data_IF_766280089361
#
_entry.id   IF_766280089361
#
_cell.length_a   1.000
_cell.length_b   1.000
_cell.length_c   1.000
_cell.angle_alpha   90.00
_cell.angle_beta   90.00
_cell.angle_gamma   90.00
#
_symmetry.space_group_name_H-M   'P 1'
#
loop_
_entity.id
_entity.type
_entity.pdbx_description
1 polymer ?
#
# COMPACT_ATOMS: atom_id res chain seq x y z
N UNK A 1 1.87 1.67 -16.24
CA UNK A 1 0.74 1.47 -15.72
C UNK A 1 0.19 3.15 -14.80
N UNK A 2 -0.86 3.32 -14.92
CA UNK A 2 -1.00 4.41 -13.94
C UNK A 2 -1.57 4.64 -12.82
N UNK A 3 -1.29 4.37 -11.58
CA UNK A 3 -2.39 3.27 -10.44
C UNK A 3 -2.65 4.26 -9.29
N UNK A 4 -4.13 4.63 -9.73
CA UNK A 4 -4.18 5.55 -8.39
C UNK A 4 -4.48 5.28 -6.98
N UNK A 5 -3.51 5.64 -6.80
CA UNK A 5 -3.10 5.53 -5.02
C UNK A 5 -4.25 5.49 -4.01
N UNK A 6 -4.93 4.80 -3.26
CA UNK A 6 -6.34 4.89 -2.45
C UNK A 6 -7.34 5.65 -3.23
N UNK A 7 -7.37 5.57 -4.94
CA UNK A 7 -8.25 5.97 -5.34
C UNK A 7 -7.73 7.58 -5.91
N UNK A 8 -6.53 8.22 -5.35
CA UNK A 8 -6.19 9.42 -5.65
C UNK A 8 -6.45 10.42 -4.50
N UNK A 9 -5.36 10.06 -3.52
CA UNK A 9 -5.80 10.70 -1.99
C UNK A 9 -5.27 11.89 -2.27
N UNK A 10 -4.90 12.89 -3.29
CA UNK A 10 -4.78 14.19 -3.37
C UNK A 10 -5.83 14.76 -4.09
N UNK A 11 -6.36 13.93 -4.56
CA UNK A 11 -7.53 14.69 -5.23
C UNK A 11 -9.10 14.25 -4.60
N UNK A 12 -9.27 13.05 -4.27
CA UNK A 12 -10.55 12.84 -4.08
C UNK A 12 -10.66 12.04 -2.17
N UNK A 13 -11.20 11.86 -1.78
CA UNK A 13 -11.08 11.06 -0.57
C UNK A 13 -10.74 9.97 -0.09
N UNK A 14 -9.58 9.34 0.16
CA UNK A 14 -8.28 8.44 -0.09
C UNK A 14 -9.69 6.68 0.28
N UNK A 15 -9.25 5.76 -0.77
CA UNK A 15 -10.18 4.55 0.09
C UNK A 15 -11.61 4.93 0.14
N UNK A 16 -12.19 5.40 -0.60
CA UNK A 16 -13.55 5.63 -0.68
C UNK A 16 -14.02 4.87 -2.17
N UNK A 17 -15.15 4.25 -1.96
CA UNK A 17 -16.33 3.94 -3.25
C UNK A 17 -16.15 5.11 -4.30
N UNK A 18 -16.53 6.43 -3.66
CA UNK A 18 -16.60 7.71 -4.73
C UNK A 18 -15.29 7.69 -5.06
N UNK A 19 -14.06 7.93 -4.68
CA UNK A 19 -12.82 8.25 -5.33
C UNK A 19 -12.42 6.72 -5.83
N UNK A 20 -12.93 6.02 -5.75
CA UNK A 20 -12.78 4.60 -7.53
C UNK A 20 -13.48 5.02 -7.99
N UNK A 21 -14.86 5.37 -7.98
CA UNK A 21 -15.49 5.55 -9.21
C UNK A 21 -14.62 6.64 -10.41
N UNK A 22 -14.29 7.70 -9.20
CA UNK A 22 -13.61 8.93 -9.95
C UNK A 22 -12.48 8.52 -10.66
N UNK A 23 -11.42 7.44 -10.03
CA UNK A 23 -10.29 7.31 -10.62
C UNK A 23 -10.70 6.50 -11.93
N UNK A 24 -11.54 5.51 -11.83
CA UNK A 24 -12.26 4.90 -12.92
C UNK A 24 -12.41 5.57 -14.17
N UNK A 25 -13.57 6.66 -13.86
CA UNK A 25 -14.33 7.68 -14.87
C UNK A 25 -12.65 8.12 -15.36
N UNK A 26 -11.85 8.59 -14.54
CA UNK A 26 -10.30 9.29 -14.98
C UNK A 26 -9.70 8.36 -16.02
N UNK A 27 -9.67 7.20 -15.54
CA UNK A 27 -9.31 5.60 -17.03
C UNK A 27 -7.88 5.92 -17.01
N UNK A 28 -7.56 5.76 -15.37
CA UNK A 28 -6.85 4.76 -14.35
C UNK A 28 -6.05 3.57 -15.00
N UNK A 29 -5.19 3.10 -15.07
CA UNK A 29 -5.02 1.25 -15.18
C UNK A 29 -5.41 0.46 -14.17
N UNK A 30 -5.35 0.91 -13.15
CA UNK A 30 -5.62 0.46 -11.58
C UNK A 30 -5.82 1.21 -10.71
N UNK A 31 -5.90 1.12 -9.39
CA UNK A 31 -6.49 1.26 -8.19
C UNK A 31 -5.29 0.40 -7.08
N UNK A 32 -4.82 1.51 -6.16
CA UNK A 32 -3.62 0.78 -5.25
C UNK A 32 -4.62 1.68 -3.50
N UNK A 33 -4.81 0.49 -3.11
CA UNK A 33 -6.02 0.02 -2.18
C UNK A 33 -4.83 -0.47 -0.64
N UNK A 34 -5.75 0.30 0.50
CA UNK A 34 -5.09 -0.41 2.16
C UNK A 34 -6.21 -1.51 2.39
N UNK A 35 -5.95 -3.06 3.13
CA UNK A 35 -6.60 -4.08 3.41
C UNK A 35 -6.47 -4.14 4.97
N UNK A 36 -7.40 -4.03 5.90
CA UNK A 36 -7.39 -4.40 7.28
C UNK A 36 -8.50 -5.01 8.06
N UNK A 37 -8.80 -5.63 8.72
CA UNK A 37 -9.55 -6.25 9.53
C UNK A 37 -10.41 -5.73 10.80
N UNK A 38 -11.86 -5.86 10.15
CA UNK A 38 -12.62 -5.60 11.76
C UNK A 38 -13.31 -6.21 12.73
N UNK A 39 -13.36 -6.10 13.83
CA UNK A 39 -13.84 -6.67 14.56
C UNK A 39 -14.18 -7.96 15.13
N UNK A 40 -15.14 -7.56 13.70
CA UNK A 40 -16.00 -9.23 13.43
C UNK A 40 -15.25 -9.73 11.99
N UNK A 41 -14.14 -9.57 11.56
CA UNK A 41 -13.28 -10.22 11.22
C UNK A 41 -13.70 -10.21 9.49
N UNK A 42 -14.23 -8.78 9.11
CA UNK A 42 -14.71 -8.63 7.97
C UNK A 42 -13.33 -7.88 6.94
N UNK A 43 -13.12 -7.96 5.92
CA UNK A 43 -12.24 -7.20 4.72
C UNK A 43 -12.54 -5.64 4.87
N UNK A 44 -11.89 -4.33 4.85
CA UNK A 44 -12.24 -3.46 4.30
C UNK A 44 -11.08 -2.63 4.11
N UNK A 45 -11.25 -1.53 3.34
CA UNK A 45 -10.39 -0.52 2.93
C UNK A 45 -10.12 0.52 3.73
N UNK A 46 -9.23 1.04 4.48
CA UNK A 46 -8.73 1.90 5.16
C UNK A 46 -7.17 1.56 5.29
N UNK A 47 -6.50 2.70 5.28
CA UNK A 47 -5.09 3.54 5.70
C UNK A 47 -4.49 2.65 7.29
N UNK A 48 -5.10 3.57 7.98
CA UNK A 48 -4.42 3.82 9.50
C UNK A 48 -5.64 2.88 10.52
N UNK A 49 -4.91 1.81 11.41
CA UNK A 49 -5.35 1.60 12.52
C UNK A 49 -6.12 2.05 13.37
N UNK A 50 -6.64 3.18 13.04
CA UNK A 50 -7.28 4.11 14.12
C UNK A 50 -8.14 5.27 13.10
N UNK A 51 -9.23 5.30 13.36
CA UNK A 51 -10.07 6.86 12.49
C UNK A 51 -9.04 7.68 12.94
N UNK A 52 -8.98 8.51 11.82
CA UNK A 52 -8.33 10.29 12.25
C UNK A 52 -9.41 11.17 11.79
N UNK A 53 -8.66 12.04 13.52
CA UNK A 53 -10.05 12.92 14.09
C UNK A 53 -10.15 13.82 13.12
N UNK A 54 -9.12 14.03 12.14
CA UNK A 54 -9.25 15.34 11.12
C UNK A 54 -9.84 14.83 9.64
N UNK A 55 -9.83 13.48 9.78
CA UNK A 55 -10.96 13.35 8.60
C UNK A 55 -11.79 12.26 8.23
N UNK A 56 -12.37 11.99 9.88
CA UNK A 56 -13.63 10.94 10.14
C UNK A 56 -14.46 11.96 11.19
N UNK A 57 -15.62 11.69 9.96
CA UNK A 57 -17.09 12.48 11.33
C UNK A 57 -17.73 11.50 11.51
N UNK A 58 -18.66 11.78 12.89
CA UNK A 58 -20.17 10.80 13.23
C UNK A 58 -21.29 11.74 13.19
N UNK A 59 -21.80 11.61 12.44
CA UNK A 59 -23.19 12.83 12.40
C UNK A 59 -22.99 14.10 12.10
N UNK A 60 -22.06 14.23 11.30
CA UNK A 60 -21.53 15.64 10.67
C UNK A 60 -20.71 16.02 11.77
N UNK A 61 -20.23 16.02 12.65
CA UNK A 61 -19.66 15.72 13.85
C UNK A 61 -18.17 15.70 13.53
N UNK A 62 -16.65 16.04 13.82
CA UNK A 62 -15.19 15.51 13.46
C UNK A 62 -15.12 14.67 14.77
N UNK A 63 -14.51 13.38 14.76
CA UNK A 63 -14.14 12.77 15.86
C UNK A 63 -13.21 13.83 16.83
N UNK A 64 -13.67 13.47 18.43
CA UNK A 64 -12.23 14.10 19.01
C UNK A 64 -11.47 12.65 19.77
N UNK A 65 -10.16 12.67 19.84
CA UNK A 65 -8.88 12.07 20.53
C UNK A 65 -9.85 11.51 22.14
N UNK A 66 -9.12 10.49 22.36
CA UNK A 66 -8.87 8.85 21.78
C UNK A 66 -9.60 8.76 20.55
N UNK A 67 -9.02 8.37 19.15
CA UNK A 67 -10.39 7.80 18.11
C UNK A 67 -10.17 6.27 18.23
N UNK A 68 -11.33 5.75 17.84
CA UNK A 68 -11.74 4.13 17.79
C UNK A 68 -10.47 3.49 17.39
N UNK A 69 -9.91 2.34 17.04
CA UNK A 69 -9.04 1.66 16.53
C UNK A 69 -10.17 0.70 15.26
N UNK A 70 -9.41 0.31 14.28
CA UNK A 70 -10.25 -0.28 13.07
C UNK A 70 -10.73 -1.75 13.74
N UNK A 71 -9.76 -2.90 13.94
CA UNK A 71 -10.00 -3.46 14.67
C UNK A 71 -10.70 -4.09 15.96
N UNK A 72 -11.64 -2.99 16.57
CA UNK A 72 -12.06 -2.94 17.49
C UNK A 72 -13.63 -2.58 17.36
N UNK A 73 -14.06 -1.92 16.45
CA UNK A 73 -15.38 -2.01 15.36
C UNK A 73 -15.74 -2.76 14.50
N UNK A 74 -16.76 -3.58 14.38
CA UNK A 74 -17.46 -4.10 13.79
C UNK A 74 -17.98 -3.44 12.27
N UNK A 75 -17.85 -3.76 11.24
CA UNK A 75 -18.17 -3.11 9.86
C UNK A 75 -19.26 -2.57 9.64
N UNK A 76 -20.27 -3.16 10.02
CA UNK A 76 -21.22 -2.27 10.35
C UNK A 76 -21.13 -1.10 11.18
N UNK A 77 -20.27 -1.06 12.22
CA UNK A 77 -20.37 0.03 13.40
C UNK A 77 -19.49 1.08 12.55
N UNK A 78 -18.04 0.51 11.57
CA UNK A 78 -17.31 1.67 10.97
C UNK A 78 -18.29 2.01 9.58
N UNK A 79 -18.87 1.68 8.80
CA UNK A 79 -19.84 2.38 8.22
C UNK A 79 -20.95 3.11 8.12
N UNK A 80 -20.57 3.61 10.04
CA UNK A 80 -21.27 4.65 10.30
C UNK A 80 -20.94 5.64 10.23
N UNK A 81 -19.36 5.86 10.01
CA UNK A 81 -18.31 6.68 10.01
C UNK A 81 -18.51 7.64 8.56
N UNK A 82 -18.10 9.14 8.56
CA UNK A 82 -18.42 9.84 6.69
C UNK A 82 -16.67 9.77 6.93
N UNK A 83 -15.76 9.50 6.42
CA UNK A 83 -14.26 9.75 5.92
C UNK A 83 -14.24 10.63 4.27
N UNK A 84 -15.16 11.35 4.62
CA UNK A 84 -15.60 12.00 3.10
C UNK A 84 -15.11 13.30 3.23
N UNK A 85 -13.85 14.17 3.94
CA UNK A 85 -14.25 15.24 4.21
C UNK A 85 -12.81 15.74 5.19
N UNK A 86 -11.78 16.51 4.58
CA UNK A 86 -11.04 17.13 6.28
C UNK A 86 -11.65 18.35 7.30
N UNK A 87 -11.03 18.08 8.08
CA UNK A 87 -11.14 19.11 9.26
C UNK A 87 -10.61 20.69 8.15
N UNK A 88 -11.54 21.48 8.30
CA UNK A 88 -10.56 22.98 7.72
C UNK A 88 -9.63 23.75 8.49
N UNK A 89 -8.27 23.87 8.41
CA UNK A 89 -7.53 24.55 8.73
C UNK A 89 -6.63 23.58 9.71
N UNK A 90 -6.90 21.67 9.35
CA UNK A 90 -6.08 21.07 10.27
C UNK A 90 -4.92 20.74 9.56
N UNK A 91 -3.73 20.18 9.95
CA UNK A 91 -2.56 19.74 9.08
C UNK A 91 -2.79 18.94 8.31
N UNK A 92 -3.70 18.02 8.04
CA UNK A 92 -4.15 16.98 7.46
C UNK A 92 -4.47 18.05 6.29
N UNK A 93 -5.72 18.69 6.51
CA UNK A 93 -6.23 19.32 5.09
C UNK A 93 -4.93 20.64 4.41
N UNK A 94 -3.97 21.10 5.54
CA UNK A 94 -3.21 21.76 4.70
C UNK A 94 -1.74 20.82 3.88
N UNK A 95 -2.00 19.61 3.70
CA UNK A 95 -1.10 18.60 3.08
C UNK A 95 -1.72 18.00 1.87
N UNK A 96 -3.22 18.47 1.96
CA UNK A 96 -4.08 17.99 0.52
C UNK A 96 -4.92 19.56 0.63
N UNK A 97 -4.48 20.05 0.28
CA UNK A 97 -5.18 21.42 -0.39
C UNK A 97 -6.24 21.83 -1.42
N UNK A 98 -6.18 20.63 -2.14
CA UNK A 98 -6.76 20.26 -3.74
C UNK A 98 -8.10 19.46 -3.30
N UNK A 99 -7.69 18.89 -2.77
CA UNK A 99 -9.01 17.43 -2.19
C UNK A 99 -10.40 17.91 -1.91
N UNK A 100 -11.11 17.57 -2.93
CA UNK A 100 -12.41 17.36 -3.05
C UNK A 100 -12.96 16.71 -1.49
N UNK A 101 -14.35 17.35 -1.31
CA UNK A 101 -14.95 17.04 -0.37
C UNK A 101 -15.96 15.77 -0.99
N UNK A 102 -16.63 14.61 -0.53
CA UNK A 102 -17.97 13.73 -0.58
C UNK A 102 -18.11 13.39 0.48
N UNK A 103 -19.10 14.15 0.70
CA UNK A 103 -19.94 13.90 1.97
C UNK A 103 -20.74 12.60 2.29
N UNK A 104 -21.04 11.69 3.25
CA UNK A 104 -21.26 10.78 3.12
C UNK A 104 -20.72 9.73 2.90
N UNK A 105 -18.98 9.73 2.15
CA UNK A 105 -18.44 8.83 1.70
C UNK A 105 -17.82 7.92 3.12
N UNK A 106 -18.14 6.53 3.03
CA UNK A 106 -17.89 5.87 4.11
C UNK A 106 -16.86 5.20 4.16
N UNK A 107 -16.22 4.02 4.98
CA UNK A 107 -15.15 2.58 4.79
C UNK A 107 -15.69 1.87 3.57
N UNK A 108 -15.30 1.38 2.42
CA UNK A 108 -16.28 0.31 2.10
C UNK A 108 -15.28 -1.27 2.41
N UNK A 109 -16.15 -2.17 2.16
CA UNK A 109 -15.74 -3.05 2.24
C UNK A 109 -14.75 -3.88 0.50
N UNK A 110 -14.28 -5.06 1.60
CA UNK A 110 -13.57 -5.34 -0.71
C UNK A 110 -14.10 -6.00 -0.92
N UNK A 111 -15.08 -6.56 -0.58
CA UNK A 111 -16.66 -7.54 -1.53
C UNK A 111 -17.16 -6.34 -2.37
N UNK A 112 -17.76 -5.14 -2.10
CA UNK A 112 -17.79 -3.97 -2.43
C UNK A 112 -17.10 -3.23 -3.70
N UNK A 113 -15.81 -3.56 -3.25
CA UNK A 113 -14.76 -2.81 -4.47
C UNK A 113 -14.50 -4.07 -5.28
N UNK A 114 -14.66 -5.30 -4.95
CA UNK A 114 -14.49 -5.90 -6.15
C UNK A 114 -15.53 -5.93 -7.05
N UNK A 115 -16.83 -5.83 -6.65
CA UNK A 115 -18.36 -5.53 -7.31
C UNK A 115 -18.15 -4.46 -8.08
N UNK A 116 -17.67 -3.22 -7.53
CA UNK A 116 -17.40 -2.01 -8.95
C UNK A 116 -16.52 -2.20 -10.11
N UNK A 117 -15.44 -3.15 -9.33
CA UNK A 117 -14.03 -3.35 -10.70
C UNK A 117 -14.93 -4.45 -11.72
N UNK A 118 -15.66 -5.42 -11.34
CA UNK A 118 -15.88 -6.40 -11.80
C UNK A 118 -17.30 -5.51 -12.92
N UNK A 119 -17.65 -4.69 -12.40
CA UNK A 119 -19.00 -4.02 -13.27
C UNK A 119 -18.33 -2.68 -14.01
N UNK A 120 -17.58 -2.15 -13.61
CA UNK A 120 -16.90 -0.87 -14.15
C UNK A 120 -15.58 -1.14 -15.35
N UNK A 121 -15.13 -2.03 -14.75
CA UNK A 121 -13.53 -2.03 -15.58
C UNK A 121 -13.08 -3.28 -16.29
N UNK A 122 -12.50 -3.48 -16.93
CA UNK A 122 -11.89 -4.72 -17.79
C UNK A 122 -11.16 -5.71 -17.21
N UNK A 123 -10.71 -6.75 -18.09
CA UNK A 123 -9.60 -7.32 -17.36
C UNK A 123 -8.53 -7.30 -17.33
N UNK A 124 -8.24 -5.77 -17.86
CA UNK A 124 -6.87 -5.63 -17.98
C UNK A 124 -6.41 -4.71 -16.84
N UNK A 125 -7.16 -3.98 -16.39
CA UNK A 125 -7.23 -3.24 -14.73
C UNK A 125 -6.68 -4.17 -13.65
N UNK A 126 -6.27 -3.70 -12.76
CA UNK A 126 -5.08 -3.81 -11.67
C UNK A 126 -5.78 -3.33 -10.22
N UNK A 127 -5.42 -4.32 -9.36
CA UNK A 127 -6.17 -3.67 -8.32
C UNK A 127 -4.78 -4.35 -7.07
N UNK A 128 -4.18 -3.01 -6.94
CA UNK A 128 -2.89 -2.93 -5.75
C UNK A 128 -3.24 -3.14 -4.07
N UNK A 129 -3.34 -4.51 -3.88
CA UNK A 129 -4.07 -5.05 -2.62
C UNK A 129 -3.38 -4.67 -1.31
N UNK A 130 -2.70 -3.32 -0.64
CA UNK A 130 -1.88 -3.54 0.49
C UNK A 130 -2.36 -4.46 1.75
N UNK A 131 -2.18 -5.51 2.04
CA UNK A 131 -2.49 -5.98 3.58
C UNK A 131 -1.43 -5.50 4.45
N UNK A 132 -2.16 -4.69 5.64
CA UNK A 132 -1.68 -3.84 6.39
C UNK A 132 -1.81 -4.04 7.65
N UNK A 133 -0.21 -4.58 8.40
CA UNK A 133 -0.46 -5.29 9.40
C UNK A 133 0.51 -4.27 10.79
N UNK A 134 0.27 -4.66 12.13
CA UNK A 134 1.46 -4.46 12.48
C UNK A 134 2.66 -5.23 12.49
N UNK A 135 3.83 -4.95 12.03
CA UNK A 135 4.58 -6.22 11.66
C UNK A 135 5.37 -7.22 12.92
N UNK A 136 5.07 -6.04 13.81
CA UNK A 136 5.55 -6.96 15.18
C UNK A 136 4.73 -8.06 15.71
N UNK A 137 3.36 -7.97 15.09
CA UNK A 137 2.55 -9.08 15.67
C UNK A 137 1.99 -10.07 14.27
N UNK A 138 2.82 -11.03 13.95
CA UNK A 138 2.93 -12.37 13.18
C UNK A 138 1.37 -12.93 13.72
N UNK A 139 0.84 -12.77 13.96
CA UNK A 139 -0.55 -13.92 14.49
C UNK A 139 -1.44 -12.55 13.10
N UNK A 140 -2.07 -11.60 13.94
CA UNK A 140 -2.49 -10.54 13.31
C UNK A 140 -2.31 -10.95 11.57
N UNK A 141 -0.89 -10.67 10.78
CA UNK A 141 -0.42 -11.04 9.49
C UNK A 141 -1.09 -12.15 9.12
N UNK A 142 -0.77 -13.05 9.74
CA UNK A 142 -1.41 -14.83 8.83
C UNK A 142 -3.03 -14.83 9.17
N UNK A 143 -4.16 -13.95 10.00
CA UNK A 143 -5.39 -13.94 10.46
C UNK A 143 -5.88 -12.58 9.40
N UNK A 144 -5.27 -11.65 8.87
CA UNK A 144 -5.30 -11.04 7.40
C UNK A 144 -5.62 -11.60 6.50
N UNK A 145 -3.74 -12.14 6.26
CA UNK A 145 -3.75 -13.09 4.70
C UNK A 145 -4.97 -14.12 4.65
N UNK A 146 -5.17 -15.24 5.78
CA UNK A 146 -5.99 -16.01 5.18
C UNK A 146 -8.17 -15.23 5.40
N UNK A 147 -8.61 -14.15 5.95
CA UNK A 147 -9.47 -13.49 5.43
C UNK A 147 -9.04 -12.80 4.28
N UNK A 148 -7.86 -12.49 3.30
CA UNK A 148 -8.01 -12.29 2.26
C UNK A 148 -8.16 -13.33 1.04
N UNK A 149 -7.27 -14.03 1.33
CA UNK A 149 -7.44 -15.71 0.41
C UNK A 149 -8.88 -16.10 0.42
N UNK A 150 -9.87 -16.05 1.61
CA UNK A 150 -11.21 -16.11 1.89
C UNK A 150 -11.99 -15.47 0.53
N UNK A 151 -11.63 -14.65 0.73
CA UNK A 151 -12.34 -13.37 -0.62
C UNK A 151 -11.87 -13.31 -1.75
N UNK A 152 -10.66 -13.70 -2.22
CA UNK A 152 -9.92 -13.83 -3.26
C UNK A 152 -10.66 -15.20 -3.95
N UNK A 153 -10.78 -16.19 -3.51
CA UNK A 153 -11.82 -17.56 -3.68
C UNK A 153 -13.48 -17.37 -3.87
N UNK A 154 -13.77 -16.04 -3.63
CA UNK A 154 -15.34 -15.40 -3.72
C UNK A 154 -14.79 -14.18 -4.61
N UNK A 155 -14.37 -13.95 -5.07
CA UNK A 155 -13.96 -12.66 -5.65
C UNK A 155 -14.34 -12.67 -7.54
N UNK A 156 -14.87 -12.08 -7.92
CA UNK A 156 -15.18 -12.25 -9.45
C UNK A 156 -14.00 -11.43 -9.83
N UNK A 157 -13.12 -10.76 -9.32
CA UNK A 157 -12.15 -10.21 -10.12
C UNK A 157 -10.99 -10.31 -9.77
N UNK A 158 -10.51 -12.01 -8.78
CA UNK A 158 -8.88 -12.43 -8.11
C UNK A 158 -8.30 -12.30 -8.97
N UNK A 159 -8.37 -12.68 -10.22
CA UNK A 159 -6.92 -12.81 -11.36
C UNK A 159 -7.07 -11.00 -11.56
N UNK A 160 -7.07 -10.11 -11.20
CA UNK A 160 -7.07 -8.58 -11.32
C UNK A 160 -6.18 -7.96 -10.44
N UNK A 161 -6.65 -8.84 -9.32
CA UNK A 161 -5.53 -8.27 -7.36
C UNK A 161 -3.77 -8.63 -8.05
N UNK A 162 -3.20 -7.57 -7.44
CA UNK A 162 -1.74 -7.74 -7.21
C UNK A 162 -1.53 -7.71 -5.87
N UNK A 163 -1.20 -8.58 -5.11
CA UNK A 163 -0.88 -8.29 -3.61
C UNK A 163 0.52 -7.81 -3.26
N UNK A 164 0.25 -6.79 -2.06
CA UNK A 164 1.38 -5.87 -1.88
C UNK A 164 1.40 -6.17 -0.37
N UNK A 165 2.60 -5.74 0.86
CA UNK A 165 2.74 -5.60 1.91
C UNK A 165 4.32 -5.41 2.12
N UNK A 166 4.59 -4.71 3.25
CA UNK A 166 5.95 -4.56 4.21
C UNK A 166 6.04 -5.45 5.06
N UNK A 167 4.62 -6.42 5.32
CA UNK A 167 4.97 -7.75 6.15
C UNK A 167 5.09 -9.30 4.86
N UNK A 168 6.05 -9.30 4.74
CA UNK A 168 6.41 -10.58 2.96
C UNK A 168 5.88 -11.98 4.04
N UNK A 169 5.32 -12.10 5.34
CA UNK A 169 4.58 -13.28 6.11
C UNK A 169 3.57 -13.42 5.06
N UNK A 170 2.96 -12.05 5.17
CA UNK A 170 1.06 -12.21 4.68
C UNK A 170 1.24 -12.18 3.08
N UNK A 171 2.17 -11.58 2.43
CA UNK A 171 2.25 -11.91 1.54
C UNK A 171 2.31 -13.18 0.71
N UNK A 172 4.08 -14.02 1.57
CA UNK A 172 4.27 -15.08 1.17
C UNK A 172 3.15 -16.11 1.67
N UNK A 173 2.15 -16.05 2.43
CA UNK A 173 0.90 -16.85 2.94
C UNK A 173 -0.09 -16.91 1.37
N UNK A 174 -0.13 -15.38 1.09
CA UNK A 174 -1.92 -15.59 -0.21
C UNK A 174 -0.55 -15.56 -1.23
N UNK A 175 1.28 -15.55 -1.45
CA UNK A 175 1.09 -16.20 -2.38
C UNK A 175 1.31 -17.81 -2.72
N UNK A 176 1.44 -18.21 -1.58
CA UNK A 176 1.02 -20.12 -1.33
C UNK A 176 -0.26 -20.40 -1.74
N UNK A 177 -0.83 -19.72 -1.40
CA UNK A 177 -2.54 -20.26 -1.74
C UNK A 177 -2.83 -19.67 -3.34
N UNK A 178 -2.49 -18.66 -3.82
CA UNK A 178 -2.69 -18.28 -5.36
C UNK A 178 -1.17 -17.95 -6.27
N UNK A 179 -0.05 -19.20 -6.46
CA UNK A 179 0.94 -19.59 -6.52
C UNK A 179 1.43 -18.03 -8.58
N UNK A 180 0.17 -18.45 -9.17
CA UNK A 180 0.05 -17.93 -10.66
C UNK A 180 0.05 -16.16 -10.55
N UNK A 181 -0.77 -15.65 -8.75
CA UNK A 181 -1.32 -14.36 -8.96
C UNK A 181 0.11 -13.48 -9.36
N UNK A 182 -0.09 -12.51 -9.51
CA UNK A 182 0.71 -11.24 -9.58
C UNK A 182 0.86 -10.62 -8.20
N UNK A 183 1.97 -10.49 -7.66
CA UNK A 183 2.73 -9.93 -6.48
C UNK A 183 3.77 -8.92 -6.36
N UNK A 184 3.93 -8.46 -5.82
CA UNK A 184 5.24 -7.54 -5.44
C UNK A 184 5.61 -7.19 -3.96
N UNK A 185 6.94 -7.21 -3.80
CA UNK A 185 7.14 -6.67 -2.09
C UNK A 185 7.35 -6.04 -1.92
N UNK A 186 6.44 -4.93 -1.10
CA UNK A 186 6.82 -3.54 -0.29
C UNK A 186 8.13 -3.28 0.61
N UNK A 187 9.12 -2.93 0.04
CA UNK A 187 10.04 -1.97 0.68
C UNK A 187 9.87 -0.63 1.36
N UNK A 188 10.14 -0.89 2.46
CA UNK A 188 11.07 0.48 3.28
C UNK A 188 11.80 1.21 2.20
N UNK A 189 11.98 2.69 2.27
CA UNK A 189 13.28 3.31 1.74
C UNK A 189 14.49 2.06 2.45
N UNK A 190 15.42 2.02 1.44
CA UNK A 190 16.71 1.44 1.76
C UNK A 190 17.36 2.06 2.68
N UNK A 191 17.48 2.99 2.40
CA UNK A 191 17.89 4.34 3.44
C UNK A 191 17.32 4.29 4.93
N UNK A 192 16.32 3.91 4.86
CA UNK A 192 16.10 3.47 6.36
C UNK A 192 16.09 2.25 7.33
N UNK A 193 16.15 1.29 6.16
CA UNK A 193 16.00 -0.51 6.74
C UNK A 193 17.59 -0.68 6.94
N UNK A 194 18.80 0.36 5.87
CA UNK A 194 20.08 -0.24 5.72
C UNK A 194 20.47 0.33 7.45
N UNK A 195 20.79 -0.58 8.21
CA UNK A 195 22.13 -0.24 9.52
C UNK A 195 22.93 0.71 9.48
N UNK A 196 23.36 0.45 8.25
CA UNK A 196 25.38 1.36 8.15
C UNK A 196 24.97 2.70 7.80
N UNK A 197 23.71 3.12 6.71
CA UNK A 197 23.40 4.12 5.66
C UNK A 197 23.97 5.15 6.72
N UNK A 198 24.41 6.73 6.46
CA UNK A 198 24.57 7.86 6.98
C UNK A 198 23.92 8.19 8.27
N UNK A 199 22.64 8.56 7.57
CA UNK A 199 21.29 9.14 8.44
C UNK A 199 20.80 8.00 9.58
N UNK A 200 21.30 7.05 9.96
CA UNK A 200 21.32 6.07 11.12
C UNK A 200 21.88 7.21 12.06
N UNK A 201 22.76 8.10 12.20
CA UNK A 201 22.90 9.13 13.27
C UNK A 201 22.18 10.29 13.72
N UNK A 202 20.94 10.24 12.81
CA UNK A 202 19.73 11.01 13.23
C UNK A 202 18.72 10.11 13.80
N UNK A 203 19.08 8.88 14.03
CA UNK A 203 17.59 7.72 14.26
C UNK A 203 17.55 9.01 16.06
N UNK A 204 16.16 8.97 16.69
CA UNK A 204 16.19 9.10 17.92
C UNK A 204 16.21 7.82 18.22
N UNK A 205 16.50 7.32 19.92
CA UNK A 205 16.77 5.67 20.52
C UNK A 205 15.88 5.31 20.29
N UNK A 206 14.53 5.78 20.66
CA UNK A 206 13.00 4.94 21.29
C UNK A 206 11.97 5.58 19.38
N UNK A 207 12.59 5.88 18.36
CA UNK A 207 12.24 6.42 16.87
C UNK A 207 11.68 5.21 16.03
N UNK A 208 10.92 5.57 15.64
CA UNK A 208 10.71 4.59 14.38
C UNK A 208 11.69 3.89 13.67
N UNK A 209 12.54 5.52 13.46
CA UNK A 209 14.07 4.56 12.22
C UNK A 209 14.25 4.07 12.67
N UNK A 210 14.55 4.11 14.13
CA UNK A 210 15.93 3.21 15.13
C UNK A 210 15.33 1.49 15.09
N UNK A 211 13.81 1.76 15.74
CA UNK A 211 13.41 0.45 15.31
C UNK A 211 13.73 -0.29 14.57
N UNK A 212 12.98 -0.11 13.21
CA UNK A 212 13.14 -0.34 11.81
C UNK A 212 14.77 -0.58 11.75
N UNK A 213 15.84 0.05 11.75
CA UNK A 213 17.13 -0.54 10.97
C UNK A 213 17.44 -1.73 12.39
N UNK A 214 17.06 -1.30 13.82
CA UNK A 214 17.57 -2.53 14.92
C UNK A 214 17.24 -3.52 14.57
N UNK A 215 15.78 -3.89 13.79
CA UNK A 215 15.24 -4.96 13.62
C UNK A 215 15.47 -5.53 12.26
N UNK A 216 15.89 -4.72 10.88
CA UNK A 216 16.77 -4.78 10.30
C UNK A 216 17.75 -5.69 10.18
N UNK A 217 18.68 -5.37 10.66
CA UNK A 217 20.44 -5.25 11.56
C UNK A 217 20.25 -7.00 12.18
N UNK A 218 18.67 -7.22 12.90
CA UNK A 218 18.96 -8.73 13.37
C UNK A 218 17.66 -9.16 12.40
N UNK A 219 17.28 -9.60 11.42
CA UNK A 219 16.54 -9.97 10.12
C UNK A 219 15.27 -9.81 10.53
N UNK A 220 14.88 -8.86 10.99
CA UNK A 220 13.46 -8.29 10.82
C UNK A 220 12.36 -9.46 10.70
N UNK A 221 11.71 -9.82 11.90
CA UNK A 221 10.49 -11.36 11.50
C UNK A 221 9.91 -11.30 10.11
N UNK A 222 9.32 -9.38 9.75
CA UNK A 222 8.07 -9.91 8.45
C UNK A 222 9.24 -10.00 7.37
N UNK A 223 10.21 -10.09 7.05
CA UNK A 223 10.52 -11.04 6.18
C UNK A 223 10.66 -12.24 5.61
N UNK A 224 9.93 -12.77 6.29
CA UNK A 224 9.51 -14.34 6.26
C UNK A 224 10.72 -15.20 6.04
N UNK A 225 12.05 -15.05 6.77
CA UNK A 225 13.47 -15.35 6.40
C UNK A 225 13.80 -15.08 4.65
N UNK A 226 13.24 -14.50 4.34
CA UNK A 226 13.80 -13.69 2.86
C UNK A 226 14.39 -12.30 3.47
N UNK A 227 15.75 -13.11 4.18
CA UNK A 227 16.95 -12.17 4.37
C UNK A 227 18.39 -11.61 3.93
N UNK A 228 18.47 -10.26 3.46
CA UNK A 228 19.29 -9.42 3.04
C UNK A 228 20.29 -9.59 3.81
N UNK A 229 20.93 -10.34 4.42
CA UNK A 229 21.82 -10.55 5.51
C UNK A 229 22.61 -11.65 5.20
N UNK A 230 21.65 -12.46 4.52
CA UNK A 230 22.62 -13.63 3.29
C UNK A 230 22.94 -13.82 2.20
N UNK A 231 22.60 -12.52 1.21
CA UNK A 231 22.56 -12.03 0.27
C UNK A 231 23.98 -11.54 -0.03
N UNK A 232 24.95 -11.89 -1.28
CA UNK A 232 25.84 -10.89 -1.56
C UNK A 232 25.30 -10.28 -2.29
N UNK A 233 26.04 -8.62 -2.34
CA UNK A 233 26.25 -7.77 -3.16
C UNK A 233 27.04 -6.16 -2.43
N UNK A 234 26.86 -5.28 -3.14
CA UNK A 234 27.58 -4.03 -3.00
C UNK A 234 26.69 -3.17 -1.78
N UNK A 235 25.47 -3.49 -2.30
CA UNK A 235 24.87 -2.42 -1.06
C UNK A 235 23.69 -3.07 -0.83
N UNK A 236 22.60 -2.77 0.30
CA UNK A 236 21.93 -3.26 1.15
C UNK A 236 20.86 -3.34 0.37
N UNK A 237 20.45 -2.61 -1.12
CA UNK A 237 19.44 -2.19 -1.90
C UNK A 237 19.69 -3.50 -2.58
N UNK A 238 20.70 -3.69 -3.69
CA UNK A 238 21.40 -5.36 -4.48
C UNK A 238 21.12 -6.34 -3.33
N UNK A 239 21.25 -6.29 -1.79
CA UNK A 239 21.20 -7.66 -1.08
C UNK A 239 19.51 -8.16 -0.89
N UNK A 240 19.21 -6.56 -0.69
CA UNK A 240 17.12 -6.68 -0.52
C UNK A 240 16.37 -7.28 -1.68
N UNK A 241 17.19 -6.67 -3.07
CA UNK A 241 16.45 -7.13 -4.09
C UNK A 241 16.68 -8.66 -4.55
N UNK A 242 17.95 -9.44 -4.25
CA UNK A 242 18.41 -10.25 -4.18
C UNK A 242 17.69 -11.23 -3.41
N UNK A 243 17.13 -10.62 -2.17
CA UNK A 243 16.72 -11.55 -0.82
C UNK A 243 15.37 -11.87 -1.42
N UNK A 244 14.90 -10.90 -2.28
CA UNK A 244 13.22 -10.89 -3.23
C UNK A 244 13.29 -12.19 -4.18
N UNK A 245 14.13 -12.09 -4.74
CA UNK A 245 14.19 -13.51 -6.00
C UNK A 245 14.85 -14.69 -5.21
N UNK A 246 15.23 -14.56 -3.88
CA UNK A 246 15.66 -15.88 -3.44
C UNK A 246 14.75 -16.14 -3.13
N UNK A 247 13.34 -15.82 -2.18
CA UNK A 247 12.60 -15.97 -1.93
C UNK A 247 11.28 -16.47 -3.04
N UNK A 248 12.05 -16.26 -4.12
CA UNK A 248 10.70 -16.74 -5.43
C UNK A 248 10.31 -15.57 -5.76
N UNK A 249 10.32 -14.20 -5.30
CA UNK A 249 9.19 -13.32 -5.53
C UNK A 249 9.88 -12.33 -6.96
N UNK A 250 8.62 -12.26 -7.61
CA UNK A 250 8.80 -12.00 -8.97
C UNK A 250 8.50 -9.96 -8.91
N UNK A 251 8.09 -9.37 -8.31
CA UNK A 251 8.28 -7.85 -8.48
C UNK A 251 8.01 -7.49 -6.85
N UNK A 252 8.87 -6.23 -7.16
CA UNK A 252 9.26 -5.65 -6.15
C UNK A 252 8.51 -4.03 -6.31
N UNK A 253 8.03 -3.50 -5.10
CA UNK A 253 6.89 -2.51 -4.65
C UNK A 253 8.08 -2.11 -4.33
N UNK A 254 8.43 -0.50 -5.04
CA UNK A 254 9.26 0.10 -4.47
C UNK A 254 9.07 1.54 -4.02
N UNK A 255 9.81 1.97 -2.70
CA UNK A 255 10.36 3.82 -2.41
C UNK A 255 10.66 4.14 -3.52
N UNK A 256 10.32 5.45 -4.53
CA UNK A 256 10.00 5.48 -5.62
C UNK A 256 12.09 6.38 -5.52
N UNK A 257 12.48 6.82 -4.62
CA UNK A 257 13.55 7.06 -4.55
C UNK A 257 14.89 6.17 -4.70
N UNK A 258 14.14 5.03 -4.37
CA UNK A 258 15.27 3.71 -4.51
C UNK A 258 15.50 3.05 -5.65
N UNK A 259 14.67 3.83 -6.83
CA UNK A 259 14.87 3.42 -7.86
C UNK A 259 15.91 4.19 -8.97
N UNK A 260 17.29 3.67 -8.73
CA UNK A 260 18.00 4.14 -9.37
C UNK A 260 18.12 3.33 -10.66
N UNK A 261 19.20 3.81 -11.43
CA UNK A 261 19.85 3.11 -12.64
C UNK A 261 20.49 1.43 -12.32
N UNK A 262 21.04 1.48 -10.95
CA UNK A 262 21.66 0.22 -10.66
C UNK A 262 21.03 -0.50 -10.07
N UNK A 263 19.54 -0.18 -9.47
CA UNK A 263 18.73 -1.05 -8.75
C UNK A 263 17.87 -1.58 -9.78
N UNK A 264 17.62 -0.47 -10.76
CA UNK A 264 16.63 -1.59 -12.34
C UNK A 264 17.32 -2.25 -13.04
N UNK A 265 18.92 -1.91 -13.33
CA UNK A 265 19.35 -2.93 -13.93
C UNK A 265 19.46 -4.17 -13.27
N UNK A 266 19.21 -3.92 -11.70
CA UNK A 266 19.54 -5.56 -11.15
C UNK A 266 18.22 -6.21 -11.26
N UNK A 267 17.16 -5.52 -10.64
CA UNK A 267 15.95 -6.17 -11.24
C UNK A 267 15.55 -6.45 -12.05
N UNK A 268 16.15 -5.89 -13.38
CA UNK A 268 15.52 -6.50 -14.86
C UNK A 268 16.65 -7.57 -14.21
N UNK A 269 17.86 -8.07 -14.51
CA UNK A 269 18.30 -9.21 -14.57
C UNK A 269 18.04 -10.14 -13.39
N UNK A 270 17.34 -9.75 -12.38
CA UNK A 270 16.52 -10.74 -11.79
C UNK A 270 15.15 -11.10 -11.94
N UNK A 271 14.78 -10.59 -13.28
CA UNK A 271 13.37 -10.67 -13.64
C UNK A 271 12.25 -10.31 -12.89
N UNK A 272 12.22 -9.23 -12.06
CA UNK A 272 11.40 -8.67 -10.86
C UNK A 272 11.12 -7.74 -12.03
N UNK A 273 9.56 -7.39 -11.84
CA UNK A 273 8.65 -6.29 -12.59
C UNK A 273 9.28 -5.16 -10.70
N UNK A 274 8.80 -3.83 -11.56
CA UNK A 274 8.99 -2.71 -10.42
C UNK A 274 8.05 -2.31 -10.60
N UNK A 275 7.17 -1.43 -9.60
CA UNK A 275 6.27 -0.46 -9.30
C UNK A 275 6.58 0.35 -8.38
N UNK A 276 6.25 1.79 -8.48
CA UNK A 276 7.19 2.52 -7.85
C UNK A 276 5.82 3.90 -6.70
N UNK A 277 5.67 3.40 -4.94
CA UNK A 277 4.89 4.65 -4.87
C UNK A 277 5.94 5.57 -3.71
N UNK A 278 5.17 6.39 -3.07
CA UNK A 278 3.60 6.97 -4.36
C UNK A 278 4.42 8.78 -4.73
N UNK A 279 4.58 8.84 -6.27
CA UNK A 279 5.16 9.16 -6.89
C UNK A 279 3.99 10.52 -7.01
N UNK A 280 4.88 11.85 -6.78
CA UNK A 280 2.99 12.90 -6.98
C UNK A 280 4.05 14.27 -7.67
N UNK A 281 5.15 14.07 -8.36
CA UNK A 281 5.08 15.06 -8.82
C UNK A 281 5.59 14.44 -10.20
N UNK A 282 5.19 15.25 -11.34
CA UNK A 282 5.00 14.96 -13.17
C UNK A 282 6.63 14.80 -13.41
N UNK A 283 7.43 15.38 -13.25
CA UNK A 283 8.73 15.52 -13.33
C UNK A 283 9.95 14.24 -12.68
N UNK A 284 9.32 13.60 -11.38
CA UNK A 284 9.52 12.26 -11.10
C UNK A 284 8.68 10.90 -11.68
N UNK A 285 7.52 11.15 -12.06
CA UNK A 285 6.58 10.30 -12.87
C UNK A 285 6.99 9.96 -14.20
N UNK A 286 7.44 11.23 -14.89
CA UNK A 286 8.45 10.97 -16.46
C UNK A 286 9.93 10.41 -15.87
N UNK A 287 10.58 10.60 -15.24
CA UNK A 287 12.00 9.72 -14.79
C UNK A 287 11.61 8.40 -14.72
N UNK A 288 10.96 8.08 -13.97
CA UNK A 288 10.79 6.68 -13.45
C UNK A 288 9.98 5.73 -14.55
N UNK A 289 9.23 6.27 -15.27
CA UNK A 289 8.51 5.82 -16.68
C UNK A 289 9.91 5.61 -18.00
N UNK A 290 10.38 6.57 -17.92
CA UNK A 290 11.88 6.60 -18.69
C UNK A 290 12.92 5.45 -18.22
N UNK A 291 12.70 5.27 -17.00
CA UNK A 291 13.34 3.95 -16.57
C UNK A 291 12.82 2.67 -16.91
N UNK A 292 11.52 2.68 -17.26
CA UNK A 292 11.05 1.22 -17.54
C UNK A 292 10.07 0.63 -16.63
N UNK A 293 9.90 1.44 -15.74
CA UNK A 293 8.88 0.76 -13.94
C UNK A 293 7.88 0.51 -14.98
N UNK A 294 6.96 -0.93 -14.60
CA UNK A 294 5.81 -1.46 -14.55
C UNK A 294 4.46 -0.48 -14.34
N UNK A 295 4.71 0.04 -12.97
CA UNK A 295 3.65 1.00 -12.37
C UNK A 295 3.96 1.56 -11.87
N UNK A 296 3.83 3.20 -11.57
CA UNK A 296 3.63 3.91 -10.58
C UNK A 296 2.32 4.21 -10.14
N UNK A 297 2.50 4.37 -8.94
CA UNK A 297 1.45 4.77 -7.73
C UNK A 297 1.47 6.17 -7.12
N UNK A 298 0.06 6.63 -7.53
CA UNK A 298 0.44 8.01 -7.00
C UNK A 298 -1.19 8.68 -6.82
N UNK A 299 -0.80 9.88 -6.09
CA UNK A 299 -2.15 10.35 -5.61
C UNK A 299 -2.79 11.40 -6.35
N UNK A 300 -1.79 11.94 -7.26
CA UNK A 300 -2.25 12.38 -8.57
C UNK A 300 -2.61 11.73 -10.12
N UNK A 301 -3.38 10.77 -10.48
CA UNK A 301 -3.39 9.99 -11.54
C UNK A 301 -3.98 10.89 -12.60
N UNK A 302 -4.00 12.43 -12.47
CA UNK A 302 -4.03 13.06 -13.45
C UNK A 302 -3.39 13.82 -14.12
N UNK A 303 -2.03 13.73 -13.30
CA UNK A 303 -0.86 14.09 -13.59
C UNK A 303 -0.24 13.22 -14.83
N UNK A 304 -0.63 12.51 -14.61
CA UNK A 304 -0.30 10.72 -15.09
C UNK A 304 -0.69 10.61 -16.89
N UNK A 305 -1.92 11.37 -16.70
CA UNK A 305 -2.82 10.60 -18.32
C UNK A 305 -1.65 11.25 -19.75
N UNK A 306 -0.87 13.05 -19.20
CA UNK A 306 -0.22 12.83 -20.22
C UNK A 306 1.08 13.08 -20.43
N UNK A 307 1.91 11.60 -20.07
CA UNK A 307 3.04 11.51 -19.77
C UNK A 307 2.99 9.96 -20.51
#
# INVERSE_FOLDING_TARGET
MNIAHRGGADLWPENTMQAFERAIALGVDGIEFDLQLSADGHLLIHHDARLNPEATRRDGVFLAKPTPRIDALALAELQNYDVGRLQAGSPCAARHPDRAHMDGAQIPSLAAFDILLAEQTGSDFRAYAELKTDMRDAARAEELADAYIAALQASPVAGRHIVVSFDWRSLNRVRAAFPDMHHAYTTMGFAETDPEHASAAQDKPDGMAALIRASSRNGAPWWDGMDWRDMEGKSHGERVLRAIKAGGGTGWFADWRDITEENMALASDLGLTVSAWTVNQAADMQRLANKGVSAIITDRPDLMKNL
#
